data_IF_575723510629
#
_entry.id   IF_575723510629
#
_cell.length_a   1.000
_cell.length_b   1.000
_cell.length_c   1.000
_cell.angle_alpha   90.00
_cell.angle_beta   90.00
_cell.angle_gamma   90.00
#
_symmetry.space_group_name_H-M   'P 1'
#
loop_
_entity.id
_entity.type
_entity.pdbx_description
1 polymer ?
#
# COMPACT_ATOMS: atom_id res chain seq x y z
N UNK A 1 -39.79 38.42 0.99
CA UNK A 1 -39.63 37.67 2.09
C UNK A 1 -38.88 36.27 1.64
N UNK A 2 -37.94 36.43 0.85
CA UNK A 2 -36.74 35.40 0.49
C UNK A 2 -36.83 34.23 1.56
N UNK A 3 -36.75 32.96 0.94
CA UNK A 3 -36.44 31.81 1.54
C UNK A 3 -34.91 32.04 0.87
N UNK A 4 -34.21 32.50 1.27
CA UNK A 4 -32.48 32.45 1.26
C UNK A 4 -32.44 31.35 2.40
N UNK A 5 -32.68 30.39 2.19
CA UNK A 5 -32.13 29.09 3.21
C UNK A 5 -32.80 28.29 2.07
N UNK A 6 -31.72 27.53 1.61
CA UNK A 6 -31.33 26.11 1.29
C UNK A 6 -30.08 26.12 0.67
N UNK A 7 -29.69 26.57 -0.03
CA UNK A 7 -27.93 26.57 -1.30
C UNK A 7 -26.63 26.47 -0.41
N UNK A 8 -26.39 27.51 0.46
CA UNK A 8 -25.16 27.61 0.60
C UNK A 8 -25.17 26.53 2.52
N UNK A 9 -26.32 26.00 3.11
CA UNK A 9 -26.42 25.44 4.11
C UNK A 9 -25.36 24.38 3.55
N UNK A 10 -26.07 23.46 2.48
CA UNK A 10 -26.03 21.77 1.87
C UNK A 10 -24.65 22.35 1.04
N UNK A 11 -24.43 23.25 0.79
CA UNK A 11 -22.80 23.27 0.27
C UNK A 11 -21.74 23.52 0.99
N UNK A 12 -21.90 24.15 2.42
CA UNK A 12 -21.29 23.44 3.53
C UNK A 12 -21.34 22.19 4.24
N UNK A 13 -22.55 21.80 4.35
CA UNK A 13 -22.47 20.28 4.91
C UNK A 13 -21.70 19.11 4.05
N UNK A 14 -21.60 19.63 2.75
CA UNK A 14 -20.55 18.91 1.75
C UNK A 14 -19.40 19.04 1.75
N UNK A 15 -18.63 19.95 2.30
CA UNK A 15 -17.81 20.79 2.33
C UNK A 15 -17.21 20.25 3.10
N UNK A 16 -17.79 20.47 4.23
CA UNK A 16 -17.08 19.63 5.50
C UNK A 16 -16.92 17.69 5.69
N UNK A 17 -17.85 17.19 4.84
CA UNK A 17 -17.96 15.97 4.61
C UNK A 17 -16.86 15.63 3.66
N UNK A 18 -16.35 16.27 2.48
CA UNK A 18 -15.09 16.09 1.72
C UNK A 18 -13.87 16.61 2.69
N UNK A 19 -14.09 17.23 3.78
CA UNK A 19 -13.06 17.87 4.48
C UNK A 19 -12.67 16.43 5.49
N UNK A 20 -14.03 15.51 6.04
CA UNK A 20 -13.47 14.71 6.51
C UNK A 20 -13.21 13.72 5.97
N UNK A 21 -13.37 13.37 4.78
CA UNK A 21 -13.32 12.23 4.04
C UNK A 21 -11.62 12.29 3.76
N UNK A 22 -11.22 13.64 3.28
CA UNK A 22 -9.82 14.02 2.71
C UNK A 22 -8.60 13.78 4.20
N UNK A 23 -9.38 14.39 4.94
CA UNK A 23 -8.41 14.35 6.58
C UNK A 23 -8.26 12.59 6.56
N UNK A 24 -9.02 12.21 6.82
CA UNK A 24 -9.25 10.50 7.32
C UNK A 24 -8.09 9.91 6.23
N UNK A 25 -8.28 9.88 5.04
CA UNK A 25 -7.91 9.23 3.82
C UNK A 25 -6.57 9.36 3.81
N UNK A 26 -6.07 10.89 3.95
CA UNK A 26 -4.58 11.16 4.46
C UNK A 26 -3.79 10.76 5.31
N UNK A 27 -4.44 10.58 6.30
CA UNK A 27 -3.89 9.92 7.63
C UNK A 27 -3.91 8.07 7.63
N UNK A 28 -5.12 7.52 6.44
CA UNK A 28 -4.48 6.26 6.39
C UNK A 28 -3.72 6.16 5.28
N UNK A 29 -2.98 6.81 4.44
CA UNK A 29 -2.70 6.89 3.04
C UNK A 29 -0.70 7.34 4.16
N UNK A 30 -0.80 8.35 4.74
CA UNK A 30 0.33 8.55 5.51
C UNK A 30 0.98 7.25 6.23
N UNK A 31 0.29 6.90 7.10
CA UNK A 31 0.39 6.15 8.31
C UNK A 31 1.10 4.80 7.52
N UNK A 32 0.07 4.12 6.60
CA UNK A 32 0.63 3.08 5.76
C UNK A 32 1.67 2.74 4.76
N UNK A 33 1.89 4.24 4.06
CA UNK A 33 3.14 4.03 3.40
C UNK A 33 4.20 4.57 3.97
N UNK A 34 4.18 5.18 5.26
CA UNK A 34 5.47 5.46 6.09
C UNK A 34 6.07 4.21 6.48
N UNK A 35 5.02 3.51 7.07
CA UNK A 35 5.15 2.38 7.80
C UNK A 35 5.83 1.31 6.76
N UNK A 36 5.23 0.60 5.71
CA UNK A 36 5.73 -0.14 4.53
C UNK A 36 6.76 0.48 4.16
N UNK A 37 6.91 1.49 4.20
CA UNK A 37 8.43 1.74 3.06
C UNK A 37 9.42 1.52 3.97
N UNK A 38 9.70 1.85 5.65
CA UNK A 38 9.99 1.32 6.68
C UNK A 38 10.30 -0.44 6.42
N UNK A 39 9.54 -0.42 6.49
CA UNK A 39 9.72 -2.19 6.55
C UNK A 39 10.40 -2.55 5.04
N UNK A 40 10.18 -2.24 3.83
CA UNK A 40 10.84 -2.50 2.90
C UNK A 40 12.21 -2.52 2.86
N UNK A 41 12.39 -0.94 3.64
CA UNK A 41 13.75 -0.72 3.38
C UNK A 41 14.73 -1.84 4.84
N UNK A 42 14.27 -2.03 5.31
CA UNK A 42 14.88 -2.86 6.42
C UNK A 42 14.92 -4.65 5.49
N UNK A 43 13.96 -4.90 4.90
CA UNK A 43 13.82 -6.04 4.00
C UNK A 43 14.97 -5.68 3.14
N UNK A 44 14.99 -4.98 2.12
CA UNK A 44 15.84 -5.04 1.31
C UNK A 44 17.63 -4.55 1.84
N UNK A 45 17.85 -4.22 3.04
CA UNK A 45 18.86 -3.68 3.58
C UNK A 45 19.20 -5.29 3.96
N UNK A 46 18.27 -5.99 4.37
CA UNK A 46 18.54 -7.19 5.09
C UNK A 46 18.77 -8.53 4.08
N UNK A 47 18.29 -8.40 3.01
CA UNK A 47 18.66 -9.64 1.62
C UNK A 47 19.98 -9.05 1.32
N UNK A 48 20.25 -7.55 1.10
CA UNK A 48 21.71 -7.02 0.25
C UNK A 48 22.78 -7.51 1.04
N UNK A 49 23.28 -7.33 2.53
CA UNK A 49 23.86 -7.93 3.41
C UNK A 49 23.92 -9.69 3.60
N UNK A 50 22.75 -10.07 3.06
CA UNK A 50 23.05 -11.95 3.34
C UNK A 50 22.83 -12.37 1.89
N UNK A 51 23.20 -12.35 1.18
CA UNK A 51 23.86 -12.83 -0.32
C UNK A 51 22.41 -14.26 -0.62
N UNK A 52 23.44 -14.36 0.26
CA UNK A 52 22.79 -16.70 0.41
C UNK A 52 21.29 -16.17 0.87
N UNK A 53 20.72 -16.03 1.41
CA UNK A 53 19.39 -15.75 2.00
C UNK A 53 18.74 -14.86 0.73
N UNK A 54 18.61 -13.64 0.05
CA UNK A 54 18.71 -13.01 -1.27
C UNK A 54 18.61 -14.48 -2.28
N UNK A 55 20.01 -15.32 -2.89
CA UNK A 55 20.23 -16.36 -3.83
C UNK A 55 19.07 -17.10 -3.66
N UNK A 56 18.39 -17.72 -2.45
CA UNK A 56 17.29 -18.64 -2.04
C UNK A 56 16.03 -17.94 -2.19
N UNK A 57 16.14 -17.61 -1.99
CA UNK A 57 14.62 -16.64 -2.20
C UNK A 57 14.31 -16.31 -3.90
N UNK A 58 15.53 -16.02 -4.56
CA UNK A 58 15.27 -15.76 -5.72
C UNK A 58 15.72 -16.89 -6.46
N UNK A 59 16.04 -18.08 -6.14
CA UNK A 59 16.10 -19.36 -6.64
C UNK A 59 14.49 -20.20 -6.37
N UNK A 60 13.83 -19.68 -5.27
CA UNK A 60 12.33 -20.38 -5.44
C UNK A 60 11.08 -19.57 -6.31
N UNK A 61 11.77 -18.23 -6.43
CA UNK A 61 10.96 -17.95 -7.14
C UNK A 61 10.98 -18.09 -8.76
N UNK A 62 12.58 -18.18 -8.71
CA UNK A 62 12.64 -18.64 -10.36
C UNK A 62 12.16 -19.52 -10.81
N UNK A 63 12.32 -20.79 -9.56
CA UNK A 63 11.80 -22.23 -9.82
C UNK A 63 9.63 -22.48 -9.68
N UNK A 64 9.29 -21.29 -8.95
CA UNK A 64 8.15 -21.44 -9.14
C UNK A 64 7.24 -20.66 -9.81
N UNK A 65 7.76 -19.78 -10.04
CA UNK A 65 6.83 -18.68 -11.08
C UNK A 65 7.89 -18.52 -12.50
N UNK A 66 9.26 -18.46 -12.42
CA UNK A 66 9.68 -18.65 -13.71
C UNK A 66 9.89 -17.48 -14.07
N UNK A 67 10.95 -16.63 -15.08
CA UNK A 67 11.32 -15.24 -15.09
C UNK A 67 10.01 -15.04 -16.61
N UNK A 68 9.05 -15.49 -17.16
CA UNK A 68 8.86 -14.85 -18.30
C UNK A 68 7.21 -14.11 -17.70
N UNK A 69 7.00 -14.01 -16.50
CA UNK A 69 5.87 -13.23 -15.76
C UNK A 69 6.45 -12.30 -14.44
N UNK A 70 5.78 -11.49 -14.04
CA UNK A 70 5.46 -11.04 -12.77
C UNK A 70 4.91 -12.15 -12.15
N UNK A 71 4.82 -12.01 -10.32
CA UNK A 71 4.37 -12.71 -9.65
C UNK A 71 2.94 -12.17 -8.99
N UNK A 72 2.01 -13.07 -9.41
CA UNK A 72 0.71 -13.10 -9.09
C UNK A 72 0.68 -13.53 -7.27
N UNK A 73 -0.47 -13.41 -6.96
CA UNK A 73 -0.86 -13.21 -5.15
C UNK A 73 -1.11 -14.40 -5.28
N UNK A 74 -1.74 -15.49 -6.14
CA UNK A 74 -1.29 -16.77 -6.23
C UNK A 74 -0.70 -17.83 -5.79
N UNK A 75 0.32 -16.85 -6.76
CA UNK A 75 1.58 -17.87 -6.49
C UNK A 75 1.83 -17.78 -5.14
N UNK A 76 1.75 -16.76 -4.23
CA UNK A 76 2.47 -16.35 -2.57
C UNK A 76 2.37 -18.10 -1.95
N UNK A 77 1.14 -19.07 -2.34
CA UNK A 77 0.81 -20.50 -1.65
C UNK A 77 1.94 -21.64 -1.52
N UNK A 78 2.63 -20.77 -3.07
CA UNK A 78 3.91 -21.54 -3.79
C UNK A 78 5.05 -21.49 -3.13
N UNK A 79 5.68 -20.09 -2.59
CA UNK A 79 6.29 -19.95 -1.94
C UNK A 79 6.89 -19.92 -0.76
N UNK A 80 7.13 -21.11 -0.07
CA UNK A 80 7.39 -21.30 1.38
C UNK A 80 8.47 -20.69 2.18
N UNK A 81 9.22 -20.19 1.36
CA UNK A 81 10.50 -19.38 2.05
C UNK A 81 10.22 -18.15 2.28
N UNK A 82 8.81 -17.51 1.70
CA UNK A 82 9.16 -15.98 1.09
C UNK A 82 7.77 -15.93 2.10
#
# INVERSE_FOLDING_TARGET
FGEDVSDDGEAKEFRELIAEVVEYSGVLLFAGTDTSAVTLEWAMSNLLNNPEVLKKAKAEIDAQVGEERLIDESDIAKLPYL
#
